data_IF_905864517610
#
_entry.id   IF_905864517610
#
_cell.length_a   1.000
_cell.length_b   1.000
_cell.length_c   1.000
_cell.angle_alpha   90.00
_cell.angle_beta   90.00
_cell.angle_gamma   90.00
#
_symmetry.space_group_name_H-M   'P 1'
#
loop_
_entity.id
_entity.type
_entity.pdbx_description
1 polymer ?
#
# COMPACT_ATOMS: atom_id res chain seq x y z
N UNK A 1 11.54 -8.59 -1.86
CA UNK A 1 9.92 -8.92 -2.04
C UNK A 1 9.39 -7.68 -3.65
N UNK A 2 8.68 -8.52 -4.12
CA UNK A 2 7.51 -7.51 -4.78
C UNK A 2 6.48 -6.91 -4.02
N UNK A 3 6.36 -5.58 -4.15
CA UNK A 3 5.74 -4.96 -3.23
C UNK A 3 3.90 -5.16 -4.04
N UNK A 4 3.21 -5.16 -3.32
CA UNK A 4 2.00 -5.59 -3.77
C UNK A 4 0.98 -4.61 -4.48
N UNK A 5 1.95 -3.23 -4.48
CA UNK A 5 1.50 -2.33 -5.64
C UNK A 5 2.28 -2.01 -6.19
N UNK A 6 3.67 -2.24 -7.24
CA UNK A 6 4.75 -1.98 -7.84
C UNK A 6 3.60 -1.93 -9.00
N UNK A 7 3.51 -0.85 -9.83
CA UNK A 7 3.09 -1.11 -11.03
C UNK A 7 3.77 0.05 -12.01
N UNK A 8 4.87 -0.44 -13.11
CA UNK A 8 5.89 0.00 -13.81
C UNK A 8 5.43 1.53 -14.33
N UNK A 9 5.93 2.67 -14.22
CA UNK A 9 5.53 3.57 -14.75
C UNK A 9 4.68 3.62 -16.30
N UNK A 10 3.63 3.72 -15.80
CA UNK A 10 2.53 3.88 -17.27
C UNK A 10 3.43 5.02 -18.17
N UNK A 11 4.30 4.85 -19.16
CA UNK A 11 4.79 5.96 -20.11
C UNK A 11 3.93 6.70 -21.21
N UNK A 12 2.90 6.43 -21.05
CA UNK A 12 1.89 6.57 -21.53
C UNK A 12 1.84 8.12 -22.09
N UNK A 13 2.14 8.97 -21.10
CA UNK A 13 2.28 10.23 -20.87
C UNK A 13 3.72 10.75 -21.04
N UNK A 14 4.46 10.34 -21.32
CA UNK A 14 5.67 11.02 -21.10
C UNK A 14 6.24 11.03 -22.59
N UNK A 15 6.90 12.27 -22.90
CA UNK A 15 8.09 12.49 -23.63
C UNK A 15 8.93 10.75 -24.24
N UNK A 16 9.05 10.91 -25.62
CA UNK A 16 9.49 9.37 -25.95
C UNK A 16 10.95 10.15 -25.85
N UNK A 17 11.78 8.54 -25.63
CA UNK A 17 13.26 8.42 -25.53
C UNK A 17 13.83 9.21 -24.55
N UNK A 18 12.60 9.12 -23.20
CA UNK A 18 13.48 9.45 -21.99
C UNK A 18 13.71 8.39 -21.34
N UNK A 19 15.38 8.31 -20.98
CA UNK A 19 16.02 7.28 -19.85
C UNK A 19 15.83 7.25 -18.60
N UNK A 20 15.04 6.47 -18.07
CA UNK A 20 14.98 6.56 -16.52
C UNK A 20 16.05 5.72 -15.79
N UNK A 21 16.71 6.48 -14.65
CA UNK A 21 17.01 5.74 -13.28
C UNK A 21 15.82 5.31 -12.44
N UNK A 22 15.96 3.95 -12.37
CA UNK A 22 14.88 2.71 -11.51
C UNK A 22 15.56 2.71 -10.51
N UNK A 23 15.03 3.01 -8.73
CA UNK A 23 15.49 2.19 -7.80
C UNK A 23 14.06 2.53 -6.45
N UNK A 24 14.85 1.03 -5.99
CA UNK A 24 13.73 0.09 -4.66
C UNK A 24 14.37 1.06 -3.57
N UNK A 25 13.64 1.77 -2.95
CA UNK A 25 13.86 2.63 -1.43
C UNK A 25 12.65 1.95 -0.88
N UNK A 26 13.68 1.18 0.46
CA UNK A 26 13.11 0.38 1.61
C UNK A 26 12.33 1.70 2.37
N UNK A 27 11.30 1.46 3.28
CA UNK A 27 10.41 2.32 3.62
C UNK A 27 9.64 2.23 4.70
N UNK A 28 10.23 2.52 5.74
CA UNK A 28 8.81 1.86 7.11
C UNK A 28 7.96 3.10 8.10
N UNK A 29 6.82 2.94 8.51
CA UNK A 29 6.29 3.79 9.49
C UNK A 29 5.54 3.12 10.42
N UNK A 30 4.89 3.58 11.33
CA UNK A 30 5.01 3.44 12.63
C UNK A 30 3.27 4.03 12.40
N UNK A 31 2.08 3.19 12.74
CA UNK A 31 0.63 3.65 12.78
C UNK A 31 0.01 3.35 13.81
N UNK A 32 -0.81 3.70 14.21
CA UNK A 32 -2.25 3.12 14.84
C UNK A 32 -3.13 2.61 13.90
N UNK A 33 -3.48 1.45 14.31
CA UNK A 33 -3.88 0.08 14.06
C UNK A 33 -4.96 0.38 13.44
N UNK A 34 -6.02 1.90 13.92
CA UNK A 34 -7.03 2.39 12.85
C UNK A 34 -6.49 2.87 11.50
N UNK A 35 -5.33 3.36 11.10
CA UNK A 35 -4.62 4.33 10.24
C UNK A 35 -4.31 2.69 9.26
N UNK A 36 -4.02 1.71 9.97
CA UNK A 36 -3.46 1.15 8.88
C UNK A 36 -4.64 0.25 8.22
N UNK A 37 -5.52 0.15 8.75
CA UNK A 37 -6.98 -0.60 8.24
C UNK A 37 -8.04 0.02 7.61
N UNK A 38 -8.00 1.50 7.59
CA UNK A 38 -8.35 2.45 6.77
C UNK A 38 -7.59 2.13 5.61
N UNK A 39 -6.48 2.15 5.77
CA UNK A 39 -5.36 2.44 4.57
C UNK A 39 -5.69 0.69 3.75
N UNK A 40 -6.00 -0.26 4.25
CA UNK A 40 -6.20 -1.35 3.50
C UNK A 40 -7.39 -1.74 3.32
N UNK A 41 -8.62 -1.32 3.65
CA UNK A 41 -9.71 -0.67 2.97
C UNK A 41 -9.94 0.41 1.39
N UNK A 42 -9.06 0.95 1.50
CA UNK A 42 -8.84 1.70 0.56
C UNK A 42 -8.51 0.57 -0.98
N UNK A 43 -8.36 -0.40 -0.40
CA UNK A 43 -7.77 -1.31 -1.80
C UNK A 43 -8.72 -1.68 -2.51
N UNK A 44 -8.65 -1.20 -4.04
CA UNK A 44 -9.34 -1.84 -5.37
C UNK A 44 -10.08 -2.63 -5.06
N UNK A 45 -9.63 -4.27 -4.50
CA UNK A 45 -10.22 -5.51 -4.13
C UNK A 45 -10.87 -4.80 -3.41
N UNK A 46 -11.74 -3.94 -2.39
CA UNK A 46 -12.39 -3.96 -1.71
C UNK A 46 -13.91 -3.34 -2.47
N UNK A 47 -13.48 -2.53 -3.32
CA UNK A 47 -14.09 -1.95 -4.25
C UNK A 47 -14.77 -2.98 -5.11
N UNK A 48 -14.29 -4.07 -5.35
CA UNK A 48 -14.62 -5.28 -6.28
C UNK A 48 -15.53 -6.38 -5.32
N UNK A 49 -15.52 -6.38 -3.68
CA UNK A 49 -15.88 -6.87 -3.31
C UNK A 49 -17.41 -6.89 -2.73
N UNK A 50 -17.47 -5.41 -2.93
CA UNK A 50 -18.38 -4.64 -2.38
C UNK A 50 -18.53 -4.21 -0.88
N UNK A 51 -19.79 -3.45 -0.55
CA UNK A 51 -19.79 -2.44 0.79
C UNK A 51 -19.67 -3.45 1.83
N UNK A 52 -20.95 -4.38 1.69
CA UNK A 52 -21.22 -5.47 2.95
C UNK A 52 -20.21 -6.33 3.30
N UNK A 53 -19.26 -7.01 2.51
CA UNK A 53 -18.07 -8.38 2.82
C UNK A 53 -17.21 -7.40 3.13
N UNK A 54 -16.93 -5.91 2.52
CA UNK A 54 -15.51 -5.27 2.81
C UNK A 54 -15.72 -4.99 4.28
N UNK A 55 -16.83 -4.47 4.61
CA UNK A 55 -17.32 -4.06 6.32
C UNK A 55 -16.78 -5.26 7.29
N UNK A 56 -17.42 -6.40 6.68
CA UNK A 56 -17.60 -7.66 7.49
C UNK A 56 -15.93 -7.42 7.60
N UNK A 57 -15.49 -7.84 6.71
CA UNK A 57 -13.81 -8.46 6.59
C UNK A 57 -13.26 -7.63 7.85
N UNK A 58 -13.02 -6.06 7.56
CA UNK A 58 -12.07 -4.82 8.15
C UNK A 58 -12.75 -4.86 9.69
N UNK A 59 -13.81 -5.45 9.82
CA UNK A 59 -13.98 -5.61 11.21
C UNK A 59 -13.47 -6.84 12.13
N UNK A 60 -13.70 -7.98 11.02
CA UNK A 60 -13.05 -9.56 11.89
C UNK A 60 -11.47 -9.37 12.13
N UNK A 61 -10.79 -8.28 11.25
CA UNK A 61 -9.52 -7.70 10.75
C UNK A 61 -9.21 -7.49 11.74
N UNK A 62 -9.97 -6.31 12.33
CA UNK A 62 -9.64 -5.35 13.49
C UNK A 62 -9.83 -6.34 14.56
N UNK A 63 -10.31 -6.92 15.05
CA UNK A 63 -10.48 -8.27 16.03
C UNK A 63 -9.72 -8.88 16.63
N UNK A 64 -8.75 -9.47 15.28
CA UNK A 64 -7.65 -10.25 15.39
C UNK A 64 -6.50 -9.37 15.28
N UNK A 65 -6.42 -8.36 14.44
CA UNK A 65 -4.94 -7.35 14.92
C UNK A 65 -4.84 -6.89 15.95
N UNK A 66 -6.09 -6.21 16.56
CA UNK A 66 -6.00 -6.12 18.19
C UNK A 66 -5.78 -7.17 19.04
N UNK A 67 -5.28 -8.16 18.71
CA UNK A 67 -4.99 -9.25 19.59
C UNK A 67 -3.38 -9.13 19.28
N UNK A 68 -2.65 -8.92 18.54
CA UNK A 68 -1.26 -8.96 17.72
C UNK A 68 -0.24 -7.89 18.32
N UNK A 69 -1.58 -6.82 18.15
CA UNK A 69 -1.01 -5.19 18.17
C UNK A 69 -2.05 -4.73 19.89
N UNK A 70 -1.49 -4.94 20.70
CA UNK A 70 -1.62 -4.16 21.96
C UNK A 70 -1.49 -2.96 22.65
N UNK A 71 -0.48 -2.36 22.17
CA UNK A 71 -0.43 -1.25 22.16
C UNK A 71 -1.36 -0.49 20.93
N UNK A 72 -1.33 -0.77 20.09
CA UNK A 72 -2.53 -0.04 19.20
C UNK A 72 -1.45 0.20 17.76
N UNK A 73 -0.39 0.08 18.07
CA UNK A 73 0.64 0.49 16.70
C UNK A 73 1.47 -0.62 15.69
N UNK A 74 1.15 -0.68 14.61
CA UNK A 74 1.78 -1.22 13.52
C UNK A 74 2.75 -0.41 12.98
N UNK A 75 3.98 -1.48 12.80
CA UNK A 75 4.99 -1.17 11.81
C UNK A 75 4.74 -1.74 10.50
N UNK A 76 4.85 -0.70 9.66
CA UNK A 76 4.50 -1.16 8.37
C UNK A 76 5.49 -0.81 7.47
N UNK A 77 5.77 -2.14 6.96
CA UNK A 77 7.21 -1.82 5.82
C UNK A 77 6.75 -2.03 4.40
N UNK A 78 7.57 -1.00 3.30
CA UNK A 78 6.97 -0.83 2.65
C UNK A 78 8.37 -0.85 1.43
N UNK A 79 8.43 -1.13 0.06
CA UNK A 79 9.49 -0.47 -1.07
C UNK A 79 9.22 0.18 -1.80
N UNK A 80 9.17 1.48 -1.99
CA UNK A 80 8.85 2.42 -3.06
C UNK A 80 9.69 2.23 -4.09
N UNK A 81 8.75 1.52 -5.33
CA UNK A 81 9.52 2.01 -6.64
C UNK A 81 9.84 3.25 -7.48
N UNK A 82 11.06 4.06 -7.40
CA UNK A 82 10.94 5.16 -7.47
C UNK A 82 11.43 5.11 -9.37
N UNK A 83 10.88 5.88 -10.16
CA UNK A 83 11.55 5.64 -11.53
C UNK A 83 11.78 7.64 -11.89
N UNK A 84 13.06 7.76 -11.59
CA UNK A 84 13.32 9.45 -12.29
C UNK A 84 13.78 9.53 -13.58
N UNK A 85 13.49 10.81 -14.36
CA UNK A 85 14.70 11.29 -15.51
C UNK A 85 15.11 13.04 -15.42
N UNK A 86 15.63 13.07 -16.47
CA UNK A 86 16.31 14.47 -16.01
C UNK A 86 15.71 14.79 -18.04
N UNK A 87 16.00 15.78 -18.37
CA UNK A 87 15.31 16.82 -19.10
C UNK A 87 16.81 17.59 -19.29
#
# INVERSE_FOLDING_TARGET
GTGAHGSPVSARDLPAGLTFAHRRVPWTRRVPLDTHLANLGSHSAFLILGDEPARRFLSEEREHLARHFPDGVVEETYVVELSVTIR
#
